data_IF_224342879833
#
_entry.id   IF_224342879833
#
_cell.length_a   1.000
_cell.length_b   1.000
_cell.length_c   1.000
_cell.angle_alpha   90.00
_cell.angle_beta   90.00
_cell.angle_gamma   90.00
#
_symmetry.space_group_name_H-M   'P 1'
#
loop_
_entity.id
_entity.type
_entity.pdbx_description
1 polymer ?
#
# COMPACT_ATOMS: atom_id res chain seq x y z
N UNK A 1 40.31 -5.67 28.76
CA UNK A 1 39.15 -6.00 29.33
C UNK A 1 38.28 -6.47 28.66
N UNK A 2 38.58 -7.77 27.66
CA UNK A 2 37.92 -8.07 26.84
C UNK A 2 37.18 -9.24 27.42
N UNK A 3 35.85 -9.94 28.02
CA UNK A 3 35.33 -10.82 28.62
C UNK A 3 34.49 -11.38 27.03
N UNK A 4 35.50 -12.42 27.12
CA UNK A 4 35.28 -13.81 26.36
C UNK A 4 34.47 -14.61 27.22
N UNK A 5 33.04 -14.66 26.77
CA UNK A 5 32.16 -15.81 27.55
C UNK A 5 32.37 -16.83 26.60
N UNK A 6 33.65 -18.17 27.47
CA UNK A 6 33.40 -19.40 26.99
C UNK A 6 31.93 -20.04 27.33
N UNK A 7 31.42 -20.43 25.93
CA UNK A 7 30.44 -20.83 25.97
C UNK A 7 30.75 -22.72 24.93
N UNK A 8 30.76 -23.44 26.13
CA UNK A 8 31.16 -24.48 25.34
C UNK A 8 30.57 -25.45 24.58
N UNK A 9 29.81 -24.74 23.51
CA UNK A 9 28.64 -25.67 22.45
C UNK A 9 28.83 -25.12 21.15
N UNK A 10 29.28 -25.90 20.32
CA UNK A 10 29.61 -25.59 19.03
C UNK A 10 28.92 -25.14 18.01
N UNK A 11 27.72 -24.05 18.47
CA UNK A 11 26.74 -24.04 17.28
C UNK A 11 26.76 -22.48 16.58
N UNK A 12 28.26 -22.13 16.39
CA UNK A 12 28.89 -21.02 15.70
C UNK A 12 28.48 -20.66 14.20
N UNK A 13 28.58 -21.78 13.69
CA UNK A 13 27.97 -21.79 12.27
C UNK A 13 27.16 -21.52 11.57
N UNK A 14 26.22 -22.21 12.65
CA UNK A 14 24.20 -22.07 12.47
C UNK A 14 24.18 -20.44 12.68
N UNK A 15 24.75 -19.75 13.96
CA UNK A 15 24.45 -18.39 14.17
C UNK A 15 25.00 -17.15 12.86
N UNK A 16 26.08 -17.85 12.04
CA UNK A 16 26.42 -17.01 11.37
C UNK A 16 25.69 -17.07 9.81
N UNK A 17 25.29 -18.31 9.48
CA UNK A 17 24.15 -18.97 8.46
C UNK A 17 23.15 -17.98 8.62
N UNK A 18 22.45 -17.93 10.00
CA UNK A 18 20.95 -17.19 10.12
C UNK A 18 20.97 -15.89 9.77
N UNK A 19 22.30 -15.49 10.55
CA UNK A 19 22.26 -14.14 10.13
C UNK A 19 22.69 -13.49 9.07
N UNK A 20 23.60 -14.46 8.15
CA UNK A 20 23.80 -14.29 6.78
C UNK A 20 21.79 -14.43 5.92
N UNK A 21 21.49 -15.21 6.15
CA UNK A 21 19.85 -15.61 5.48
C UNK A 21 18.78 -14.09 5.68
N UNK A 22 19.33 -13.77 6.77
CA UNK A 22 18.47 -12.36 7.29
C UNK A 22 18.96 -11.44 6.47
N UNK A 23 19.63 -11.16 5.82
CA UNK A 23 20.15 -10.00 4.92
C UNK A 23 20.13 -10.11 3.24
N UNK A 24 20.14 -11.50 2.57
CA UNK A 24 19.82 -11.68 1.59
C UNK A 24 18.12 -11.60 1.00
N UNK A 25 17.56 -10.46 1.48
CA UNK A 25 16.15 -9.89 1.49
C UNK A 25 16.46 -8.40 0.01
N UNK A 26 16.80 -9.09 -0.82
CA UNK A 26 17.12 -7.95 -1.97
C UNK A 26 15.51 -8.04 -2.86
N UNK A 27 14.75 -7.38 -1.94
CA UNK A 27 13.39 -7.29 -2.83
C UNK A 27 13.73 -6.01 -4.07
N UNK A 28 13.81 -6.45 -5.27
CA UNK A 28 13.74 -5.76 -6.52
C UNK A 28 12.22 -5.10 -6.62
N UNK A 29 12.00 -4.89 -5.65
CA UNK A 29 10.68 -3.96 -5.44
C UNK A 29 11.15 -2.61 -5.71
N UNK A 30 9.87 -2.22 -6.42
CA UNK A 30 10.17 0.04 -6.65
C UNK A 30 9.67 0.21 -5.67
N UNK A 31 9.80 0.18 -4.32
CA UNK A 31 9.36 1.20 -3.49
C UNK A 31 8.70 2.31 -4.03
N UNK A 32 7.01 2.35 -4.04
CA UNK A 32 6.63 3.37 -4.80
C UNK A 32 6.19 4.45 -3.61
N UNK A 33 7.13 5.34 -4.18
CA UNK A 33 6.83 7.26 -3.06
C UNK A 33 5.32 7.37 -3.61
N UNK A 34 4.84 7.63 -2.76
CA UNK A 34 3.40 8.16 -2.37
C UNK A 34 3.40 9.18 -2.03
N UNK A 35 4.69 9.90 -1.71
CA UNK A 35 4.44 10.95 -0.81
C UNK A 35 3.82 12.51 -1.45
N UNK A 36 4.12 12.24 -2.80
CA UNK A 36 3.67 13.47 -3.51
C UNK A 36 2.03 13.09 -3.98
N UNK A 37 1.57 12.02 -3.78
CA UNK A 37 0.26 11.75 -4.06
C UNK A 37 -0.72 11.90 -2.49
N UNK A 38 0.09 11.84 -1.44
CA UNK A 38 -0.93 11.95 -0.29
C UNK A 38 -0.87 13.63 -0.30
N UNK A 39 0.39 14.20 -0.27
CA UNK A 39 0.26 16.01 -0.07
C UNK A 39 -0.87 16.55 -0.57
N UNK A 40 -1.20 16.34 -2.01
CA UNK A 40 -2.28 16.68 -2.94
C UNK A 40 -3.58 15.85 -2.38
N UNK A 41 -4.01 15.02 -1.59
CA UNK A 41 -4.84 14.23 -1.52
C UNK A 41 -5.86 15.25 0.23
N UNK A 42 -4.04 15.29 1.32
CA UNK A 42 -4.43 16.36 2.25
C UNK A 42 -4.75 17.72 2.23
N UNK A 43 -4.45 18.33 1.05
CA UNK A 43 -4.94 19.57 0.33
C UNK A 43 -5.98 19.24 0.24
N UNK A 44 -6.61 18.87 -0.64
CA UNK A 44 -7.60 18.38 -1.44
C UNK A 44 -8.91 18.35 -0.02
N UNK A 45 -8.65 16.67 1.03
CA UNK A 45 -9.51 16.74 1.63
C UNK A 45 -9.86 17.68 2.89
N UNK A 46 -8.89 18.25 3.22
CA UNK A 46 -9.23 19.78 3.66
C UNK A 46 -10.16 20.52 3.90
N UNK A 47 -11.14 20.77 2.58
CA UNK A 47 -12.20 21.44 1.80
C UNK A 47 -13.18 20.63 1.88
N UNK A 48 -13.48 19.24 2.06
CA UNK A 48 -14.19 18.22 2.15
C UNK A 48 -15.23 17.80 3.68
N UNK A 49 -16.35 18.13 3.33
CA UNK A 49 -17.63 17.96 4.43
C UNK A 49 -16.87 15.94 4.92
N UNK A 50 -17.79 15.88 5.74
CA UNK A 50 -17.93 14.43 6.26
C UNK A 50 -18.98 13.64 5.36
N UNK A 51 -19.70 14.50 4.67
CA UNK A 51 -21.00 13.49 4.24
C UNK A 51 -20.30 13.54 2.69
N UNK A 52 -19.38 14.05 2.36
CA UNK A 52 -18.61 14.14 0.74
C UNK A 52 -17.28 12.84 0.78
N UNK A 53 -16.85 12.68 2.23
CA UNK A 53 -16.11 11.86 2.19
C UNK A 53 -16.74 10.75 2.38
N UNK A 54 -17.70 10.38 3.19
CA UNK A 54 -18.70 9.25 2.51
C UNK A 54 -19.26 8.59 1.42
N UNK A 55 -19.35 9.93 0.54
CA UNK A 55 -19.82 9.78 -0.96
C UNK A 55 -18.78 9.12 -1.83
N UNK A 56 -17.25 9.52 -1.18
CA UNK A 56 -16.18 9.11 -2.04
C UNK A 56 -16.11 7.42 -1.34
N UNK A 57 -16.61 7.37 -0.30
CA UNK A 57 -16.00 5.59 0.46
C UNK A 57 -17.17 4.74 -0.20
N UNK A 58 -18.42 5.09 -0.35
CA UNK A 58 -19.30 4.19 -0.68
C UNK A 58 -19.79 4.60 -2.03
N UNK A 59 -20.57 3.13 -2.24
CA UNK A 59 -20.78 3.34 -3.91
C UNK A 59 -22.44 3.65 -4.16
N UNK A 60 -22.72 4.52 -4.77
CA UNK A 60 -24.23 4.63 -4.99
C UNK A 60 -24.77 4.12 -5.43
N UNK A 61 -24.73 2.43 -5.82
CA UNK A 61 -25.72 1.65 -6.08
C UNK A 61 -25.29 0.96 -7.38
N UNK A 62 -26.20 0.34 -8.09
CA UNK A 62 -26.18 -0.08 -9.56
C UNK A 62 -26.92 0.31 -10.47
N UNK A 63 -26.70 1.73 -10.74
CA UNK A 63 -27.46 2.27 -11.96
C UNK A 63 -26.60 3.39 -12.51
N UNK A 64 -25.70 2.77 -12.77
CA UNK A 64 -24.19 4.35 -13.16
C UNK A 64 -23.42 3.49 -14.50
N UNK A 65 -22.44 4.08 -15.26
CA UNK A 65 -21.88 3.72 -16.19
C UNK A 65 -20.97 2.29 -15.86
N UNK A 66 -20.67 2.28 -14.93
CA UNK A 66 -19.62 1.15 -14.36
C UNK A 66 -20.06 0.00 -13.50
N UNK A 67 -19.16 -0.80 -13.21
CA UNK A 67 -19.72 -1.69 -12.44
C UNK A 67 -19.93 -1.51 -10.83
N UNK A 68 -19.17 -0.59 -10.36
CA UNK A 68 -19.18 -0.08 -9.10
C UNK A 68 -19.08 1.17 -9.69
N UNK A 69 -19.82 2.12 -8.47
CA UNK A 69 -19.22 3.66 -8.94
C UNK A 69 -19.81 4.81 -7.27
N UNK A 70 -18.33 5.60 -6.96
CA UNK A 70 -18.84 6.99 -5.99
C UNK A 70 -19.32 8.08 -6.48
N UNK A 71 -19.81 8.40 -5.43
CA UNK A 71 -20.07 9.99 -5.73
C UNK A 71 -19.20 10.98 -6.29
N UNK A 72 -19.20 12.22 -7.34
CA UNK A 72 -18.18 13.46 -7.69
C UNK A 72 -18.42 14.04 -6.18
N UNK A 73 -17.84 14.88 -5.83
CA UNK A 73 -17.64 15.91 -5.28
C UNK A 73 -16.88 17.55 -5.76
N UNK A 74 -17.70 18.60 -6.58
CA UNK A 74 -17.37 19.26 -7.22
C UNK A 74 -16.60 20.06 -6.34
N UNK A 75 -17.06 20.74 -5.32
CA UNK A 75 -16.03 21.41 -4.73
C UNK A 75 -14.61 21.51 -4.63
N UNK A 76 -13.94 19.92 -5.03
CA UNK A 76 -12.68 20.16 -5.24
C UNK A 76 -12.63 19.45 -6.29
N UNK A 77 -13.61 19.89 -7.45
CA UNK A 77 -13.45 18.65 -8.56
C UNK A 77 -12.72 17.14 -8.64
N UNK A 78 -13.70 16.27 -7.95
CA UNK A 78 -12.92 15.23 -7.97
C UNK A 78 -14.51 14.34 -8.67
N UNK A 79 -14.06 14.05 -9.72
CA UNK A 79 -15.58 12.99 -10.85
C UNK A 79 -16.00 12.08 -10.10
N UNK A 80 -15.75 11.32 -8.84
CA UNK A 80 -16.03 10.06 -8.55
C UNK A 80 -15.19 8.80 -8.99
N UNK A 81 -15.50 7.81 -8.44
CA UNK A 81 -14.57 6.73 -9.15
C UNK A 81 -15.46 5.82 -9.71
N UNK A 82 -15.15 5.56 -10.83
CA UNK A 82 -15.55 4.37 -11.88
C UNK A 82 -14.82 2.98 -11.74
N UNK A 83 -15.70 2.32 -10.94
CA UNK A 83 -14.58 0.53 -11.05
C UNK A 83 -15.41 -0.43 -11.99
N UNK A 84 -14.57 -0.69 -12.55
CA UNK A 84 -15.27 -1.97 -13.58
C UNK A 84 -14.47 -3.09 -13.12
N UNK A 85 -14.72 -4.45 -14.18
CA UNK A 85 -14.61 -5.63 -13.89
C UNK A 85 -13.74 -6.70 -14.45
N UNK A 86 -12.72 -6.28 -14.24
CA UNK A 86 -11.80 -7.81 -14.30
C UNK A 86 -10.37 -8.09 -14.29
N UNK A 87 -10.08 -8.16 -13.50
CA UNK A 87 -8.64 -8.98 -13.35
C UNK A 87 -8.17 -10.21 -14.05
N UNK A 88 -7.52 -9.75 -15.01
CA UNK A 88 -6.80 -11.16 -15.71
C UNK A 88 -5.35 -10.78 -15.28
N UNK A 89 -4.96 -11.68 -14.10
CA UNK A 89 -3.68 -12.13 -14.34
C UNK A 89 -3.03 -12.35 -15.29
N UNK A 90 -1.82 -11.46 -16.06
CA UNK A 90 -1.56 -12.10 -17.24
C UNK A 90 -0.90 -13.84 -16.40
N UNK A 91 -0.83 -14.57 -17.16
CA UNK A 91 -0.17 -15.55 -16.68
C UNK A 91 1.72 -15.73 -17.44
N UNK A 92 2.55 -15.51 -16.30
CA UNK A 92 3.59 -15.77 -17.36
C UNK A 92 3.37 -17.00 -17.73
N UNK A 93 3.97 -16.90 -19.11
CA UNK A 93 4.07 -17.63 -20.23
C UNK A 93 5.95 -18.23 -20.08
#
# INVERSE_FOLDING_TARGET
MQLTVMSPFGLVPLYGVLQVLLLAVSSNGQALDWTAAYAKAEKALANVSLNDKVNIASGQGSRARCIGNTAGIPSIGFPGFCLEGYCVVAKPT
#
